data_IF_108093522143
#
_entry.id   IF_108093522143
#
_cell.length_a   1.000
_cell.length_b   1.000
_cell.length_c   1.000
_cell.angle_alpha   90.00
_cell.angle_beta   90.00
_cell.angle_gamma   90.00
#
_symmetry.space_group_name_H-M   'P 1'
#
loop_
_entity.id
_entity.type
_entity.pdbx_description
1 polymer ?
#
# COMPACT_ATOMS: atom_id res chain seq x y z
N UNK A 1 -9.20 -1.91 69.65
CA UNK A 1 -8.86 -1.97 67.73
C UNK A 1 -9.49 -3.95 68.18
N UNK A 2 -11.07 -3.81 66.91
CA UNK A 2 -11.43 -5.15 67.61
C UNK A 2 -10.86 -5.90 66.08
N UNK A 3 -10.58 -7.26 66.28
CA UNK A 3 -10.57 -8.22 65.57
C UNK A 3 -11.06 -8.19 64.17
N UNK A 4 -12.35 -7.21 63.78
CA UNK A 4 -12.94 -7.27 62.92
C UNK A 4 -12.19 -6.66 62.15
N UNK A 5 -11.75 -5.27 62.82
CA UNK A 5 -11.46 -4.03 62.09
C UNK A 5 -10.13 -4.05 61.47
N UNK A 6 -9.10 -4.91 62.03
CA UNK A 6 -7.97 -5.74 61.20
C UNK A 6 -8.45 -6.33 59.63
N UNK A 7 -9.46 -7.36 59.83
CA UNK A 7 -9.56 -8.17 58.82
C UNK A 7 -10.22 -7.25 57.39
N UNK A 8 -10.86 -6.26 58.21
CA UNK A 8 -11.37 -4.97 56.65
C UNK A 8 -10.60 -4.37 56.32
N UNK A 9 -9.16 -3.71 57.01
CA UNK A 9 -8.10 -2.99 56.48
C UNK A 9 -7.52 -3.60 55.69
N UNK A 10 -6.59 -5.21 55.84
CA UNK A 10 -6.41 -6.09 55.07
C UNK A 10 -6.98 -6.32 53.90
N UNK A 11 -8.45 -6.53 53.43
CA UNK A 11 -9.40 -6.34 52.22
C UNK A 11 -8.94 -5.50 51.73
N UNK A 12 -9.16 -4.04 52.03
CA UNK A 12 -9.11 -2.75 51.28
C UNK A 12 -8.02 -2.39 51.21
N UNK A 13 -7.05 -2.98 51.88
CA UNK A 13 -5.35 -3.09 51.32
C UNK A 13 -4.82 -4.17 50.32
N UNK A 14 -5.72 -5.39 49.92
CA UNK A 14 -5.84 -5.60 49.02
C UNK A 14 -6.47 -5.50 47.75
N UNK A 15 -7.45 -5.05 48.18
CA UNK A 15 -8.89 -4.37 46.58
C UNK A 15 -7.52 -3.12 45.90
N UNK A 16 -7.23 -2.58 46.77
CA UNK A 16 -5.93 -1.21 46.56
C UNK A 16 -4.67 -1.58 45.74
N UNK A 17 -4.08 -2.81 45.92
CA UNK A 17 -3.01 -3.45 45.08
C UNK A 17 -2.87 -3.82 43.89
N UNK A 18 -4.81 -3.71 42.91
CA UNK A 18 -5.01 -4.52 41.82
C UNK A 18 -5.89 -3.99 41.37
N UNK A 19 -5.87 -2.57 41.21
CA UNK A 19 -5.26 -1.92 40.25
C UNK A 19 -4.00 -2.29 39.63
N UNK A 20 -3.99 -3.38 38.51
CA UNK A 20 -3.37 -3.53 37.90
C UNK A 20 -3.51 -2.02 37.06
N UNK A 21 -2.56 -1.40 36.52
CA UNK A 21 -2.68 -0.24 35.55
C UNK A 21 -2.06 -1.18 34.23
N UNK A 22 -3.89 -1.23 33.76
CA UNK A 22 -3.34 -2.17 32.40
C UNK A 22 -2.90 -1.62 31.80
N UNK A 23 -1.51 -2.33 31.53
CA UNK A 23 -0.63 -1.15 30.14
C UNK A 23 -1.38 -1.12 28.83
N UNK A 24 -2.32 -0.05 28.97
CA UNK A 24 -2.84 -0.20 27.55
C UNK A 24 -1.96 -1.29 26.54
N UNK A 25 -1.88 -2.00 26.24
CA UNK A 25 -0.84 -2.07 25.17
C UNK A 25 -1.33 -1.27 24.10
N UNK A 26 0.52 -0.53 23.59
CA UNK A 26 0.75 -0.04 23.26
C UNK A 26 0.13 0.05 21.55
N UNK A 27 -0.22 0.63 20.89
CA UNK A 27 -0.93 0.24 19.37
C UNK A 27 -0.35 0.97 17.93
N UNK A 28 0.12 0.51 17.14
CA UNK A 28 0.83 1.79 16.00
C UNK A 28 1.43 0.20 14.50
N UNK A 29 1.96 0.79 14.20
CA UNK A 29 2.20 0.41 12.31
C UNK A 29 3.27 0.37 12.74
N UNK A 30 4.39 -0.58 12.34
CA UNK A 30 5.49 -0.64 11.70
C UNK A 30 6.27 -1.19 11.02
N UNK A 31 5.85 -1.03 9.92
CA UNK A 31 5.69 -1.52 8.51
C UNK A 31 6.89 -1.55 7.77
N UNK A 32 7.57 -2.20 6.82
CA UNK A 32 8.22 -2.10 5.43
C UNK A 32 7.83 -2.50 3.91
N UNK A 33 7.83 -1.77 3.20
CA UNK A 33 7.80 -2.07 1.97
C UNK A 33 8.84 -3.20 1.07
N UNK A 34 8.57 -4.39 0.75
CA UNK A 34 9.10 -5.20 0.27
C UNK A 34 8.96 -5.20 -1.39
N UNK A 35 10.08 -4.70 -2.33
CA UNK A 35 9.87 -4.16 -3.76
C UNK A 35 9.69 -5.69 -4.55
N UNK A 36 9.72 -5.87 -5.49
CA UNK A 36 9.86 -7.12 -6.65
C UNK A 36 11.11 -7.69 -6.45
N UNK A 37 11.27 -8.64 -6.79
CA UNK A 37 12.17 -9.70 -6.60
C UNK A 37 13.56 -9.34 -6.74
N UNK A 38 13.45 -8.80 -8.66
CA UNK A 38 14.64 -8.03 -8.70
C UNK A 38 15.39 -7.44 -7.97
N UNK A 39 14.82 -6.19 -7.03
CA UNK A 39 15.32 -5.25 -6.24
C UNK A 39 15.97 -6.11 -4.80
N UNK A 40 15.54 -7.44 -4.65
CA UNK A 40 15.57 -7.72 -2.97
C UNK A 40 15.12 -9.50 -3.12
N UNK A 41 16.33 -9.69 -2.64
CA UNK A 41 16.54 -11.06 -1.91
C UNK A 41 15.47 -11.87 -1.44
N UNK A 42 14.65 -11.27 -0.38
CA UNK A 42 14.46 -12.15 0.78
C UNK A 42 13.43 -13.21 -0.34
N UNK A 43 12.65 -13.60 -0.80
CA UNK A 43 11.76 -14.44 -1.55
C UNK A 43 12.94 -15.25 -2.81
N UNK A 44 14.18 -15.15 -2.62
CA UNK A 44 14.90 -16.08 -3.34
C UNK A 44 14.94 -17.54 -2.67
N UNK A 45 15.22 -17.61 -1.61
CA UNK A 45 15.19 -18.64 -0.53
C UNK A 45 14.79 -18.60 0.71
N UNK A 46 14.59 -19.72 1.16
CA UNK A 46 13.52 -20.10 2.56
C UNK A 46 14.36 -19.61 3.31
N UNK A 47 15.55 -20.08 3.53
CA UNK A 47 16.63 -18.69 4.81
C UNK A 47 16.28 -18.02 4.39
N UNK A 48 16.28 -17.00 3.22
CA UNK A 48 16.48 -15.53 3.29
C UNK A 48 14.89 -15.47 3.79
N UNK A 49 13.83 -15.94 3.61
CA UNK A 49 12.84 -15.36 4.66
C UNK A 49 12.33 -15.30 5.16
N UNK A 50 13.11 -16.39 6.28
CA UNK A 50 13.74 -16.76 7.63
C UNK A 50 14.10 -15.80 8.24
N UNK A 51 15.26 -15.18 7.98
CA UNK A 51 16.08 -14.17 8.15
C UNK A 51 15.50 -13.07 7.99
N UNK A 52 14.91 -12.66 7.04
CA UNK A 52 13.76 -11.05 6.95
C UNK A 52 12.61 -11.41 8.09
N UNK A 53 12.12 -12.35 7.86
CA UNK A 53 10.95 -12.26 9.41
C UNK A 53 11.67 -11.98 10.66
N UNK A 54 12.92 -13.02 11.24
CA UNK A 54 13.86 -12.42 12.27
C UNK A 54 14.22 -11.40 12.06
N UNK A 55 14.71 -10.93 11.39
CA UNK A 55 15.27 -8.88 11.39
C UNK A 55 14.22 -8.25 12.17
N UNK A 56 12.91 -8.44 11.54
CA UNK A 56 11.63 -7.58 11.51
C UNK A 56 11.54 -8.06 13.14
N UNK A 57 11.38 -8.83 13.70
CA UNK A 57 11.08 -9.13 15.07
C UNK A 57 11.92 -8.87 15.75
N UNK A 58 13.64 -8.94 15.72
CA UNK A 58 14.40 -8.26 16.40
C UNK A 58 14.74 -6.78 15.71
N UNK A 59 13.67 -6.47 15.38
CA UNK A 59 13.10 -4.37 15.20
C UNK A 59 12.14 -4.43 15.86
N UNK A 60 11.04 -5.03 16.79
CA UNK A 60 9.99 -5.14 16.86
C UNK A 60 8.77 -4.74 16.01
N UNK A 61 9.35 -4.58 14.56
CA UNK A 61 8.41 -4.01 13.70
C UNK A 61 6.84 -4.87 13.35
N UNK A 62 6.13 -5.06 12.66
CA UNK A 62 4.73 -5.57 12.90
C UNK A 62 4.12 -6.00 11.89
N UNK A 63 4.97 -5.28 10.70
CA UNK A 63 4.29 -5.18 9.06
C UNK A 63 4.99 -5.62 7.95
N UNK A 64 4.86 -6.34 7.00
CA UNK A 64 4.98 -6.26 5.87
C UNK A 64 3.92 -5.75 4.23
N UNK A 65 4.51 -4.98 3.23
CA UNK A 65 3.45 -5.01 2.54
C UNK A 65 4.67 -5.41 1.41
N UNK A 66 4.00 -6.50 0.59
CA UNK A 66 5.05 -7.14 -0.54
C UNK A 66 4.40 -7.00 -1.84
N UNK A 67 5.36 -6.16 -2.51
CA UNK A 67 4.82 -6.23 -3.84
C UNK A 67 4.33 -7.56 -4.81
N UNK A 68 2.81 -7.73 -4.99
CA UNK A 68 2.31 -8.73 -5.42
C UNK A 68 2.05 -8.83 -7.08
N UNK A 69 1.91 -7.37 -7.11
CA UNK A 69 1.72 -7.20 -8.99
C UNK A 69 2.28 -5.51 -9.59
N UNK A 70 3.08 -5.97 -10.38
CA UNK A 70 4.42 -4.88 -10.83
C UNK A 70 4.67 -5.59 -12.40
N UNK A 71 5.18 -4.70 -13.16
CA UNK A 71 5.83 -5.85 -14.19
C UNK A 71 5.03 -6.24 -15.19
N UNK A 72 3.77 -6.13 -15.07
CA UNK A 72 2.75 -7.04 -15.92
C UNK A 72 2.57 -8.34 -15.26
N UNK A 73 3.13 -8.63 -13.75
CA UNK A 73 3.65 -9.73 -13.52
C UNK A 73 2.63 -10.18 -12.21
N UNK A 74 3.05 -11.09 -11.73
CA UNK A 74 2.15 -11.30 -9.98
C UNK A 74 3.18 -12.18 -9.41
N UNK A 75 3.00 -12.42 -8.03
CA UNK A 75 3.87 -13.00 -7.02
C UNK A 75 3.56 -14.07 -6.71
N UNK A 76 2.47 -14.54 -7.38
CA UNK A 76 1.73 -15.67 -6.98
C UNK A 76 1.75 -15.94 -8.56
N UNK A 77 0.87 -17.48 -8.76
CA UNK A 77 0.59 -17.83 -10.55
C UNK A 77 -0.81 -17.31 -10.15
N UNK A 78 -0.96 -16.94 -11.58
CA UNK A 78 -2.18 -16.10 -11.53
C UNK A 78 -3.15 -16.75 -13.07
N UNK A 79 -4.07 -17.23 -13.01
CA UNK A 79 -5.58 -17.41 -14.14
C UNK A 79 -5.66 -16.51 -14.44
N UNK A 80 -6.24 -15.24 -13.49
CA UNK A 80 -6.76 -13.82 -13.69
C UNK A 80 -5.93 -13.30 -14.80
N UNK A 81 -4.52 -13.35 -14.81
CA UNK A 81 -3.74 -12.55 -15.65
C UNK A 81 -3.58 -13.37 -16.64
N UNK A 82 -3.45 -13.89 -17.09
CA UNK A 82 -3.58 -15.62 -17.90
C UNK A 82 -4.75 -15.53 -19.12
N UNK A 83 -5.85 -14.66 -17.99
CA UNK A 83 -7.19 -14.63 -18.65
C UNK A 83 -6.96 -13.30 -19.53
N UNK A 84 -6.71 -12.40 -18.66
CA UNK A 84 -6.09 -10.50 -19.56
C UNK A 84 -5.00 -10.80 -20.40
N UNK A 85 -4.11 -11.33 -20.09
CA UNK A 85 -2.98 -11.35 -20.96
C UNK A 85 -2.53 -12.45 -22.39
N UNK A 86 -1.62 -11.72 -23.16
CA UNK A 86 -1.04 -12.67 -24.18
C UNK A 86 0.07 -14.45 -23.88
N UNK A 87 0.00 -13.95 -22.43
CA UNK A 87 0.78 -14.93 -21.56
C UNK A 87 0.58 -16.23 -21.81
N UNK A 88 1.64 -17.83 -22.28
CA UNK A 88 1.21 -18.80 -22.85
C UNK A 88 1.34 -19.74 -21.49
N UNK A 89 2.06 -19.31 -20.65
CA UNK A 89 1.73 -19.94 -19.08
C UNK A 89 2.21 -19.31 -18.19
N UNK A 90 1.36 -19.50 -17.01
CA UNK A 90 1.48 -18.83 -15.62
C UNK A 90 2.88 -18.39 -15.30
N UNK A 91 3.90 -18.90 -15.25
CA UNK A 91 5.55 -18.86 -15.50
C UNK A 91 6.09 -17.89 -15.83
N UNK A 92 5.15 -17.12 -17.18
CA UNK A 92 5.97 -16.00 -17.83
C UNK A 92 5.02 -14.75 -17.38
N UNK A 93 4.28 -14.95 -16.75
CA UNK A 93 3.60 -14.23 -15.94
C UNK A 93 4.14 -13.89 -14.11
N UNK A 94 5.05 -14.92 -14.01
CA UNK A 94 5.77 -15.53 -12.48
C UNK A 94 6.23 -14.22 -11.87
N UNK A 95 6.43 -13.46 -10.84
CA UNK A 95 7.41 -12.35 -10.86
C UNK A 95 9.06 -13.20 -10.28
N UNK A 96 8.99 -14.80 -9.48
CA UNK A 96 9.56 -15.30 -8.62
C UNK A 96 10.15 -16.24 -9.91
N UNK A 97 9.46 -16.68 -11.33
CA UNK A 97 10.08 -17.85 -12.33
C UNK A 97 11.35 -17.74 -12.21
N UNK A 98 12.20 -16.97 -12.15
CA UNK A 98 13.72 -16.59 -12.15
C UNK A 98 14.51 -17.47 -11.11
N UNK A 99 13.51 -17.66 -9.90
CA UNK A 99 14.07 -17.68 -8.45
C UNK A 99 13.34 -19.15 -8.05
N UNK A 100 12.19 -19.61 -8.29
CA UNK A 100 11.15 -20.82 -7.65
C UNK A 100 12.01 -21.74 -8.11
N UNK A 101 12.78 -22.31 -9.33
CA UNK A 101 13.53 -23.80 -9.33
C UNK A 101 14.63 -23.96 -8.43
N UNK A 102 15.68 -22.78 -7.39
CA UNK A 102 16.39 -23.07 -6.18
C UNK A 102 15.34 -23.40 -5.20
N UNK A 103 14.30 -22.42 -5.29
CA UNK A 103 13.43 -22.48 -3.65
C UNK A 103 13.05 -23.93 -3.16
N UNK A 104 13.75 -24.16 -2.02
CA UNK A 104 13.32 -25.57 -1.34
C UNK A 104 12.75 -24.93 0.26
N UNK A 105 11.47 -25.69 0.47
CA UNK A 105 10.95 -25.31 1.41
C UNK A 105 9.55 -26.17 1.84
N UNK A 106 8.77 -26.57 3.24
CA UNK A 106 7.89 -27.34 3.23
C UNK A 106 6.65 -27.37 1.95
N UNK A 107 6.60 -25.93 1.71
CA UNK A 107 5.68 -26.02 0.81
C UNK A 107 5.66 -25.54 -0.85
N UNK A 108 7.12 -25.15 -1.23
CA UNK A 108 8.04 -24.95 -2.07
C UNK A 108 6.77 -23.90 -2.62
N UNK A 109 6.85 -22.72 -1.88
CA UNK A 109 6.12 -21.38 -2.26
C UNK A 109 6.38 -20.72 -1.30
N UNK A 110 6.94 -19.28 -1.72
CA UNK A 110 7.97 -18.69 -1.15
C UNK A 110 7.45 -17.47 -0.34
N UNK A 111 5.61 -17.39 -1.16
CA UNK A 111 4.91 -16.05 -0.87
C UNK A 111 4.15 -17.35 0.48
N UNK A 112 3.65 -18.23 0.28
CA UNK A 112 2.96 -19.44 1.98
C UNK A 112 4.08 -19.40 3.27
N UNK A 113 5.51 -19.47 2.79
CA UNK A 113 6.31 -19.50 3.47
C UNK A 113 6.35 -18.55 4.59
N UNK A 114 6.63 -16.84 3.56
CA UNK A 114 6.68 -15.40 4.54
C UNK A 114 5.48 -15.65 5.33
N UNK A 115 4.78 -15.74 4.63
CA UNK A 115 2.94 -15.35 5.37
C UNK A 115 3.91 -16.11 6.77
N UNK A 116 3.85 -17.62 6.47
CA UNK A 116 3.61 -18.46 7.81
C UNK A 116 4.70 -18.26 9.11
N UNK A 117 6.04 -17.76 8.10
CA UNK A 117 6.92 -17.23 9.18
C UNK A 117 6.51 -15.78 9.97
N UNK A 118 6.02 -14.93 9.12
CA UNK A 118 5.42 -13.48 9.81
C UNK A 118 4.68 -14.27 10.93
N UNK A 119 3.34 -14.58 10.54
CA UNK A 119 2.25 -14.58 11.62
C UNK A 119 2.69 -15.76 12.75
N UNK A 120 4.35 -16.52 12.58
CA UNK A 120 4.80 -16.64 14.14
C UNK A 120 5.37 -16.07 15.13
N UNK A 121 5.99 -14.65 14.28
CA UNK A 121 5.78 -13.49 14.83
C UNK A 121 4.84 -12.14 15.19
N UNK A 122 3.57 -12.33 14.75
CA UNK A 122 2.72 -11.55 15.45
C UNK A 122 2.73 -10.22 13.83
N UNK A 123 3.80 -10.37 12.89
CA UNK A 123 4.04 -9.55 11.85
C UNK A 123 2.57 -10.04 10.77
N UNK A 124 1.98 -9.07 10.08
CA UNK A 124 0.93 -8.85 9.50
C UNK A 124 1.89 -8.43 7.91
N UNK A 125 0.84 -9.64 7.25
CA UNK A 125 1.41 -9.79 5.69
C UNK A 125 0.29 -8.71 4.49
N UNK A 126 0.92 -7.56 4.14
CA UNK A 126 -0.35 -7.05 2.69
C UNK A 126 0.85 -7.13 1.16
N UNK A 127 -0.90 -7.88 0.53
CA UNK A 127 -0.28 -7.57 -0.66
C UNK A 127 -0.36 -6.30 -1.46
N UNK A 128 1.09 -6.01 -1.91
CA UNK A 128 1.31 -4.32 -2.25
C UNK A 128 0.87 -4.53 -3.85
N UNK A 129 -0.28 -3.96 -4.50
CA UNK A 129 -0.39 -4.11 -6.26
C UNK A 129 0.55 -2.77 -6.94
N UNK A 130 1.46 -2.30 -6.33
CA UNK A 130 2.67 -1.23 -6.92
C UNK A 130 2.54 -1.07 -7.80
N UNK A 131 1.80 -2.00 -9.28
CA UNK A 131 1.95 -1.00 -10.19
C UNK A 131 0.51 -0.37 -10.59
N UNK A 132 -0.60 -0.88 -9.80
CA UNK A 132 -1.97 -0.33 -9.79
C UNK A 132 -2.61 -0.80 -11.49
N UNK A 133 -2.70 0.73 -12.17
CA UNK A 133 -3.01 0.73 -13.12
C UNK A 133 -1.88 1.59 -14.36
N UNK A 134 -0.48 1.26 -13.86
CA UNK A 134 0.35 1.21 -14.59
C UNK A 134 1.32 0.70 -15.37
N UNK A 135 1.07 0.77 -16.25
CA UNK A 135 2.22 -1.04 -17.64
C UNK A 135 3.25 -0.38 -17.51
N UNK A 136 3.77 -1.86 -17.70
CA UNK A 136 5.37 -1.78 -17.88
C UNK A 136 5.91 -1.31 -19.19
N UNK A 137 6.63 -0.36 -19.72
CA UNK A 137 7.39 0.20 -20.57
C UNK A 137 7.13 2.13 -20.45
N UNK A 138 8.32 2.61 -22.17
CA UNK A 138 8.22 3.91 -21.26
C UNK A 138 8.03 4.19 -22.94
N UNK A 139 6.92 4.59 -23.62
CA UNK A 139 5.57 3.96 -23.09
C UNK A 139 5.38 2.61 -23.53
N UNK A 140 4.31 2.16 -22.68
CA UNK A 140 3.71 0.95 -23.05
C UNK A 140 3.63 0.18 -24.38
N UNK A 141 4.56 -0.77 -24.61
CA UNK A 141 4.63 -1.37 -25.98
C UNK A 141 3.10 -2.28 -26.63
N UNK A 142 2.59 -1.77 -27.38
CA UNK A 142 1.79 -2.51 -27.97
C UNK A 142 2.00 -4.52 -27.84
N UNK A 143 2.88 -4.57 -27.85
CA UNK A 143 3.38 -6.25 -27.16
C UNK A 143 3.52 -6.23 -25.99
N UNK A 144 3.39 -5.10 -25.22
CA UNK A 144 2.92 -5.66 -23.40
C UNK A 144 2.22 -6.77 -23.51
N UNK A 145 1.72 -7.92 -22.44
CA UNK A 145 0.90 -8.92 -22.52
C UNK A 145 -0.97 -8.29 -22.26
N UNK A 146 -0.87 -7.51 -21.64
CA UNK A 146 -2.36 -6.96 -21.32
C UNK A 146 -2.92 -6.17 -22.66
N UNK A 147 -1.71 -5.09 -22.74
CA UNK A 147 -1.88 -4.61 -24.58
C UNK A 147 -2.21 -5.12 -25.57
N UNK A 148 -1.22 -6.23 -26.00
CA UNK A 148 -1.62 -6.94 -26.79
C UNK A 148 -2.65 -7.83 -27.07
N UNK A 149 -3.55 -8.19 -25.74
CA UNK A 149 -4.62 -8.77 -25.61
C UNK A 149 -5.95 -7.78 -26.10
N UNK A 150 -5.78 -6.25 -25.20
CA UNK A 150 -6.96 -5.37 -24.78
C UNK A 150 -6.30 -4.09 -25.28
N UNK A 151 -5.85 -4.05 -26.97
CA UNK A 151 -4.98 -2.50 -27.47
C UNK A 151 -6.11 -1.52 -27.21
N UNK A 152 -7.32 -1.57 -26.41
CA UNK A 152 -8.78 -0.50 -25.91
C UNK A 152 -8.06 0.04 -24.60
N UNK A 153 -7.27 -1.26 -24.18
CA UNK A 153 -7.18 -0.34 -22.59
C UNK A 153 -5.96 0.14 -22.49
N UNK A 154 -5.27 1.05 -23.76
CA UNK A 154 -3.80 2.25 -23.59
C UNK A 154 -4.59 3.20 -22.64
N UNK A 155 -4.53 3.71 -21.84
CA UNK A 155 -4.40 5.67 -21.25
C UNK A 155 -4.14 6.55 -22.58
N UNK A 156 -4.60 7.27 -23.10
CA UNK A 156 -4.60 8.54 -23.86
C UNK A 156 -4.81 9.44 -23.05
N UNK A 157 -3.87 10.80 -23.37
CA UNK A 157 -4.09 11.92 -22.76
C UNK A 157 -4.81 12.94 -24.01
N UNK A 158 -4.69 14.22 -23.72
CA UNK A 158 -5.41 15.54 -24.14
C UNK A 158 -4.66 15.66 -25.62
N UNK A 159 -3.45 14.99 -25.99
CA UNK A 159 -2.79 15.25 -27.04
C UNK A 159 -2.59 14.07 -27.56
N UNK A 160 -3.27 13.08 -27.38
CA UNK A 160 -3.33 11.99 -28.15
C UNK A 160 -2.23 10.93 -28.26
N UNK A 161 -1.30 10.89 -26.99
CA UNK A 161 -0.38 10.46 -26.39
C UNK A 161 -1.23 9.46 -25.83
N UNK A 162 0.03 8.71 -25.25
CA UNK A 162 -0.03 7.24 -24.37
C UNK A 162 0.17 8.10 -23.14
N UNK A 163 -0.83 8.11 -21.92
CA UNK A 163 -1.15 9.13 -21.02
C UNK A 163 -0.26 8.66 -20.29
N UNK A 164 0.75 9.67 -19.72
CA UNK A 164 1.57 9.67 -17.87
C UNK A 164 1.81 11.12 -17.31
N UNK A 165 2.87 11.43 -16.36
CA UNK A 165 2.97 12.49 -15.59
C UNK A 165 3.85 13.06 -15.56
N UNK A 166 5.00 12.21 -15.92
CA UNK A 166 6.23 12.27 -15.71
C UNK A 166 7.09 11.78 -17.04
N UNK A 167 6.39 11.14 -17.85
CA UNK A 167 7.51 10.78 -19.88
C UNK A 167 7.60 9.34 -18.94
N UNK A 168 7.41 8.07 -17.67
CA UNK A 168 8.34 7.26 -17.36
C UNK A 168 7.03 6.62 -16.88
N UNK A 169 5.82 6.41 -15.77
CA UNK A 169 4.96 5.87 -15.91
C UNK A 169 3.78 6.42 -16.84
N UNK A 170 3.50 5.00 -17.23
CA UNK A 170 2.57 5.08 -18.58
C UNK A 170 1.07 4.26 -18.15
N UNK A 171 -0.03 4.21 -18.30
CA UNK A 171 -1.16 3.78 -17.59
C UNK A 171 -2.08 3.04 -18.78
N UNK A 172 -2.57 1.71 -17.88
CA UNK A 172 -3.55 1.48 -18.85
C UNK A 172 -5.00 2.19 -18.21
N UNK A 173 -6.23 2.42 -19.12
CA UNK A 173 -7.56 3.21 -18.66
C UNK A 173 -8.01 2.92 -17.87
N UNK A 174 -7.95 3.89 -16.47
CA UNK A 174 -8.21 3.33 -15.34
C UNK A 174 -10.02 3.87 -15.52
N UNK A 175 -10.60 4.56 -16.58
CA UNK A 175 -11.69 4.66 -16.02
C UNK A 175 -12.85 3.76 -16.74
N UNK A 176 -11.65 2.49 -17.99
CA UNK A 176 -12.38 1.67 -17.97
C UNK A 176 -12.48 0.30 -17.14
N UNK A 177 -14.26 0.02 -17.09
CA UNK A 177 -14.52 -1.18 -16.08
C UNK A 177 -14.00 -2.30 -16.33
N UNK A 178 -13.68 -2.46 -17.76
CA UNK A 178 -12.42 -3.94 -17.43
C UNK A 178 -11.61 -3.68 -17.23
N UNK A 179 -10.49 -2.68 -17.21
CA UNK A 179 -9.50 -2.57 -16.82
C UNK A 179 -9.86 -2.42 -15.10
N UNK A 180 -10.71 -2.07 -14.88
CA UNK A 180 -10.90 -2.18 -13.50
C UNK A 180 -11.22 -3.07 -12.57
N UNK A 181 -11.97 -4.36 -13.38
CA UNK A 181 -12.39 -5.46 -13.46
C UNK A 181 -11.19 -6.48 -13.26
N UNK A 182 -10.18 -6.69 -13.93
CA UNK A 182 -8.97 -7.00 -13.87
C UNK A 182 -8.02 -7.05 -12.79
N UNK A 183 -8.16 -5.71 -12.29
CA UNK A 183 -7.53 -5.40 -10.65
C UNK A 183 -8.18 -5.91 -9.66
N UNK A 184 -9.57 -5.98 -9.81
CA UNK A 184 -10.66 -6.51 -8.86
C UNK A 184 -10.66 -8.04 -8.70
N UNK A 185 -10.45 -8.55 -9.70
CA UNK A 185 -10.32 -10.23 -10.29
C UNK A 185 -9.05 -10.77 -9.78
N UNK A 186 -7.74 -9.90 -9.92
CA UNK A 186 -6.47 -10.19 -9.54
C UNK A 186 -6.32 -10.12 -8.20
N UNK A 187 -6.99 -9.38 -7.30
CA UNK A 187 -6.98 -9.28 -5.85
C UNK A 187 -7.76 -10.03 -5.44
N UNK A 188 -8.99 -10.62 -5.53
CA UNK A 188 -9.53 -11.46 -4.87
C UNK A 188 -8.94 -12.69 -5.42
N UNK A 189 -8.53 -13.36 -6.44
CA UNK A 189 -7.60 -14.33 -6.88
C UNK A 189 -6.58 -14.57 -5.70
N UNK A 190 -5.73 -13.31 -5.63
CA UNK A 190 -4.88 -13.15 -4.52
C UNK A 190 -5.30 -13.66 -3.21
N UNK A 191 -6.17 -13.19 -2.64
CA UNK A 191 -6.87 -13.38 -1.27
C UNK A 191 -7.98 -14.89 -1.44
N UNK A 192 -7.78 -15.09 -2.48
CA UNK A 192 -8.66 -16.64 -2.35
C UNK A 192 -7.34 -17.76 -2.60
N UNK A 193 -6.03 -17.33 -2.75
CA UNK A 193 -4.52 -18.48 -2.93
C UNK A 193 -4.22 -18.72 -1.53
N UNK A 194 -4.40 -16.77 -0.96
CA UNK A 194 -3.83 -16.70 0.54
C UNK A 194 -4.85 -16.41 1.58
N UNK A 195 -5.82 -16.89 2.21
CA UNK A 195 -6.89 -16.56 2.42
C UNK A 195 -6.62 -16.15 3.90
N UNK A 196 -5.56 -16.18 4.74
CA UNK A 196 -4.93 -15.37 5.95
C UNK A 196 -3.94 -13.91 5.69
N UNK A 197 -4.21 -13.60 4.44
CA UNK A 197 -3.79 -12.36 4.30
C UNK A 197 -4.50 -11.68 5.05
N UNK A 198 -3.30 -10.15 5.75
CA UNK A 198 -4.14 -9.14 6.37
C UNK A 198 -4.53 -7.98 6.16
N UNK A 199 -4.11 -7.85 4.56
CA UNK A 199 -4.33 -6.79 3.97
C UNK A 199 -3.92 -6.87 2.49
N UNK A 200 -4.69 -5.63 1.95
CA UNK A 200 -4.39 -5.26 0.50
C UNK A 200 -4.00 -3.69 0.69
N UNK A 201 -2.92 -3.71 -0.02
CA UNK A 201 -2.53 -1.95 -0.96
C UNK A 201 -2.32 -1.73 -1.86
N UNK A 202 -3.20 -0.55 -2.21
CA UNK A 202 -2.95 -0.12 -3.48
C UNK A 202 -1.75 1.14 -3.22
N UNK A 203 -0.96 1.88 -4.40
CA UNK A 203 0.11 2.55 -4.16
C UNK A 203 -0.65 3.90 -4.45
N UNK A 204 0.85 4.93 -5.56
CA UNK A 204 0.38 5.78 -6.06
C UNK A 204 -0.04 6.08 -7.56
N UNK A 205 -0.25 4.74 -8.14
CA UNK A 205 -0.72 4.14 -9.21
C UNK A 205 -1.99 3.37 -8.80
N UNK A 206 -2.81 3.25 -7.96
CA UNK A 206 -3.95 2.69 -8.20
C UNK A 206 -4.40 3.01 -6.68
N UNK A 207 -6.51 3.75 -6.63
CA UNK A 207 -6.68 4.19 -7.69
C UNK A 207 -5.69 5.34 -8.40
N UNK A 208 -5.25 5.32 -9.88
CA UNK A 208 -5.24 6.45 -10.33
C UNK A 208 -4.96 6.58 -11.66
N UNK A 209 -4.63 7.84 -12.55
CA UNK A 209 -4.80 8.32 -13.57
C UNK A 209 -3.59 9.88 -14.12
N UNK A 210 -3.19 9.97 -14.77
CA UNK A 210 -2.56 11.25 -14.79
C UNK A 210 -3.08 12.33 -15.29
N UNK A 211 -3.22 13.26 -14.68
CA UNK A 211 -4.22 14.49 -15.07
C UNK A 211 -4.86 14.89 -15.86
N UNK A 212 -3.86 15.07 -17.27
CA UNK A 212 -4.25 14.62 -18.86
C UNK A 212 -4.88 13.79 -19.74
N UNK A 213 -4.91 12.99 -18.89
CA UNK A 213 -5.47 11.67 -19.67
C UNK A 213 -7.36 11.90 -19.89
N UNK A 214 -7.50 10.49 -20.40
CA UNK A 214 -9.22 10.51 -20.39
C UNK A 214 -9.93 10.77 -21.74
N UNK A 215 -8.60 10.99 -23.01
CA UNK A 215 -9.32 10.96 -24.25
C UNK A 215 -8.80 9.99 -24.71
N UNK A 216 -8.95 8.41 -24.72
CA UNK A 216 -9.08 7.24 -25.16
C UNK A 216 -10.67 7.38 -25.65
N UNK A 217 -10.90 6.48 -26.39
CA UNK A 217 -12.20 6.39 -27.35
C UNK A 217 -13.46 5.84 -25.90
N UNK A 218 -13.25 4.87 -25.05
CA UNK A 218 -13.83 4.35 -24.54
C UNK A 218 -13.97 6.14 -23.39
N UNK A 219 -13.57 6.88 -22.64
CA UNK A 219 -14.08 7.28 -21.90
C UNK A 219 -14.26 8.63 -22.82
N UNK A 220 -13.92 8.91 -23.61
CA UNK A 220 -14.68 9.99 -24.52
C UNK A 220 -16.26 9.75 -25.18
N UNK A 221 -16.30 8.49 -25.53
CA UNK A 221 -17.91 8.30 -25.64
C UNK A 221 -18.94 8.21 -24.76
N UNK A 222 -18.20 7.73 -22.94
CA UNK A 222 -18.72 7.98 -21.50
C UNK A 222 -19.05 9.30 -21.26
N UNK A 223 -18.44 9.81 -21.26
CA UNK A 223 -18.54 11.45 -21.35
C UNK A 223 -19.64 11.93 -22.31
N UNK A 224 -19.82 11.70 -23.70
CA UNK A 224 -20.75 12.38 -24.32
C UNK A 224 -21.56 11.58 -24.30
N UNK A 225 -22.13 10.02 -23.88
CA UNK A 225 -23.15 9.61 -23.51
C UNK A 225 -23.92 10.06 -22.18
N UNK A 226 -23.30 10.66 -21.38
CA UNK A 226 -23.81 11.57 -19.72
C UNK A 226 -23.94 12.91 -20.19
N UNK A 227 -23.23 13.49 -21.04
CA UNK A 227 -23.25 14.97 -21.18
C UNK A 227 -23.95 15.58 -22.76
N UNK A 228 -25.20 15.20 -22.65
CA UNK A 228 -25.71 15.45 -24.10
C UNK A 228 -25.12 15.49 -25.19
N UNK A 229 -23.99 14.52 -25.44
CA UNK A 229 -22.94 14.48 -26.80
C UNK A 229 -22.19 15.30 -26.72
N UNK A 230 -22.03 16.31 -25.71
CA UNK A 230 -20.70 17.13 -25.90
C UNK A 230 -19.65 16.19 -25.72
N UNK A 231 -18.70 16.75 -26.46
CA UNK A 231 -17.44 16.67 -26.53
C UNK A 231 -16.39 16.91 -25.11
N UNK A 232 -15.66 15.99 -24.45
CA UNK A 232 -14.52 16.67 -23.23
C UNK A 232 -14.11 17.73 -23.61
N UNK A 233 -13.82 18.66 -22.38
CA UNK A 233 -12.75 20.01 -22.33
C UNK A 233 -11.80 19.83 -23.50
N UNK A 234 -11.36 20.41 -24.08
CA UNK A 234 -9.85 20.54 -24.12
C UNK A 234 -9.24 20.64 -23.12
N UNK A 235 -9.21 21.92 -22.14
CA UNK A 235 -8.37 22.23 -21.34
C UNK A 235 -8.54 20.89 -20.43
N UNK A 236 -7.87 20.33 -19.95
CA UNK A 236 -7.84 18.75 -18.98
C UNK A 236 -8.09 19.39 -17.68
N UNK A 237 -7.57 20.35 -17.36
CA UNK A 237 -7.63 20.90 -15.99
C UNK A 237 -9.12 22.00 -15.47
N UNK A 238 -10.06 21.78 -16.93
CA UNK A 238 -11.71 22.14 -17.04
C UNK A 238 -12.45 21.12 -15.20
N UNK A 239 -12.66 22.09 -14.32
CA UNK A 239 -13.29 22.34 -13.39
C UNK A 239 -14.16 20.50 -12.97
N UNK A 240 -15.18 20.66 -14.17
CA UNK A 240 -16.45 19.66 -14.85
C UNK A 240 -15.39 17.98 -14.93
N UNK A 241 -14.73 18.66 -15.97
CA UNK A 241 -14.29 17.50 -16.57
C UNK A 241 -12.88 16.09 -15.52
N UNK A 242 -12.50 17.52 -14.62
CA UNK A 242 -11.51 16.87 -13.42
C UNK A 242 -12.76 16.03 -12.87
N UNK A 243 -13.81 16.68 -11.71
CA UNK A 243 -14.66 16.05 -11.03
C UNK A 243 -14.89 14.97 -11.25
N UNK A 244 -15.94 15.04 -12.95
CA UNK A 244 -16.07 13.74 -13.30
C UNK A 244 -15.22 12.52 -12.90
N UNK A 245 -14.11 12.41 -13.70
CA UNK A 245 -13.10 11.38 -13.35
C UNK A 245 -12.39 11.11 -11.98
N UNK A 246 -12.57 12.03 -11.34
CA UNK A 246 -12.32 11.56 -10.03
C UNK A 246 -13.65 10.63 -10.09
N UNK A 247 -14.88 11.24 -9.50
CA UNK A 247 -16.30 9.97 -9.70
C UNK A 247 -15.47 9.10 -9.87
N UNK A 248 -15.64 8.84 -11.34
CA UNK A 248 -15.47 7.40 -11.87
C UNK A 248 -13.91 6.93 -11.00
N UNK A 249 -12.83 7.59 -10.18
CA UNK A 249 -11.82 6.49 -9.59
C UNK A 249 -12.16 6.28 -8.52
N UNK A 250 -12.76 7.57 -7.52
CA UNK A 250 -13.56 7.19 -6.38
C UNK A 250 -14.81 5.83 -6.21
N UNK A 251 -15.82 6.28 -7.26
CA UNK A 251 -16.84 4.88 -7.45
C UNK A 251 -15.93 3.19 -7.56
N UNK A 252 -14.64 3.19 -8.64
CA UNK A 252 -13.61 2.15 -8.25
C UNK A 252 -13.46 2.01 -7.06
N UNK A 253 -12.69 2.68 -6.52
CA UNK A 253 -12.75 2.37 -4.69
C UNK A 253 -13.78 1.93 -3.91
N UNK A 254 -14.84 2.71 -3.90
CA UNK A 254 -16.44 2.13 -3.37
C UNK A 254 -16.03 0.48 -3.65
N UNK A 255 -16.39 0.38 -5.08
CA UNK A 255 -16.38 -1.07 -6.13
C UNK A 255 -15.62 -1.77 -5.36
N UNK A 256 -14.19 -1.90 -5.27
CA UNK A 256 -12.82 -2.71 -4.44
C UNK A 256 -13.43 -2.76 -3.46
N UNK A 257 -13.62 -1.79 -2.26
CA UNK A 257 -13.74 -1.84 -1.15
C UNK A 257 -14.67 -3.02 -0.74
N UNK A 258 -16.40 -2.71 -1.26
CA UNK A 258 -17.36 -3.44 -1.43
C UNK A 258 -16.94 -4.93 -1.63
N UNK A 259 -16.16 -5.39 -2.55
CA UNK A 259 -16.09 -6.18 -3.36
C UNK A 259 -15.10 -7.53 -2.30
N UNK A 260 -14.22 -6.76 -1.80
CA UNK A 260 -13.42 -7.52 -0.95
C UNK A 260 -13.62 -7.59 0.33
N UNK A 261 -14.12 -6.86 0.93
CA UNK A 261 -15.10 -7.03 2.10
C UNK A 261 -16.08 -7.97 2.14
N UNK A 262 -16.87 -8.09 0.99
CA UNK A 262 -18.15 -9.06 0.84
C UNK A 262 -17.29 -10.57 0.80
N UNK A 263 -16.01 -10.72 0.16
CA UNK A 263 -15.48 -11.66 0.42
C UNK A 263 -14.66 -12.61 1.19
N UNK A 264 -14.03 -11.40 2.01
CA UNK A 264 -12.78 -11.49 3.33
C UNK A 264 -12.82 -10.13 3.92
N UNK A 265 -13.86 -10.22 5.02
CA UNK A 265 -14.38 -9.11 5.80
C UNK A 265 -13.13 -9.06 6.61
N UNK A 266 -12.27 -9.49 6.90
CA UNK A 266 -10.99 -8.82 7.87
C UNK A 266 -9.83 -8.69 6.86
N UNK A 267 -10.07 -8.54 5.86
CA UNK A 267 -9.01 -8.08 5.13
C UNK A 267 -8.71 -6.17 5.62
N UNK A 268 -7.40 -5.76 5.56
CA UNK A 268 -7.68 -4.53 5.54
C UNK A 268 -7.24 -3.82 4.22
N UNK A 269 -8.15 -2.92 3.83
CA UNK A 269 -8.08 -2.36 2.47
C UNK A 269 -7.02 -0.87 2.62
N UNK A 270 -5.84 -0.86 2.49
CA UNK A 270 -4.74 0.71 2.29
C UNK A 270 -4.41 1.08 1.22
N UNK A 271 -4.21 2.25 0.99
CA UNK A 271 -3.41 2.83 0.19
C UNK A 271 -2.28 3.51 0.40
N UNK A 272 -1.34 3.84 -0.19
CA UNK A 272 0.10 4.62 0.12
C UNK A 272 -0.07 5.67 -1.24
N UNK A 273 -0.73 6.57 -1.14
CA UNK A 273 -0.90 7.59 -2.39
C UNK A 273 0.05 8.73 -1.98
N UNK A 274 0.57 9.58 -3.18
CA UNK A 274 0.96 10.97 -2.84
C UNK A 274 0.30 11.66 -1.86
N UNK A 275 1.36 13.04 -1.25
CA UNK A 275 0.23 13.89 -0.29
C UNK A 275 -0.61 14.42 -1.01
N UNK A 276 -1.72 15.27 -0.58
CA UNK A 276 -2.66 15.68 -1.31
C UNK A 276 -2.26 17.10 -0.67
N UNK A 277 -2.98 18.38 -1.91
CA UNK A 277 -3.11 18.01 -3.01
C UNK A 277 -3.07 17.49 -4.40
N UNK A 278 -1.11 17.48 -4.29
CA UNK A 278 -0.23 16.71 -5.19
C UNK A 278 -0.81 16.06 -6.38
N UNK A 279 -1.67 14.43 -4.93
CA UNK A 279 -1.49 13.33 -5.41
C UNK A 279 -2.87 13.45 -7.09
N UNK A 280 -3.88 14.63 -6.74
CA UNK A 280 -4.81 14.51 -6.98
C UNK A 280 -4.83 15.77 -8.72
N UNK A 281 -3.40 16.66 -8.24
CA UNK A 281 -3.34 17.15 -9.30
C UNK A 281 -2.79 16.98 -10.58
N UNK A 282 -2.07 15.67 -10.16
CA UNK A 282 -0.64 14.71 -11.18
C UNK A 282 -1.47 13.05 -11.53
N UNK A 283 -2.34 12.93 -10.21
CA UNK A 283 -2.52 11.13 -10.66
C UNK A 283 -4.18 10.90 -10.09
N UNK A 284 -4.84 12.10 -10.18
CA UNK A 284 -6.29 12.06 -9.95
C UNK A 284 -6.40 10.94 -8.65
N UNK A 285 -5.81 11.19 -7.51
CA UNK A 285 -6.30 10.29 -6.57
C UNK A 285 -6.67 11.44 -5.45
N UNK A 286 -7.90 11.44 -4.59
CA UNK A 286 -8.39 11.76 -3.77
C UNK A 286 -8.68 11.32 -2.86
N UNK A 287 -7.53 10.70 -2.26
CA UNK A 287 -7.20 9.97 -1.12
C UNK A 287 -8.64 10.46 0.48
N UNK A 288 -8.47 12.13 0.40
CA UNK A 288 -9.08 13.14 1.53
C UNK A 288 -10.88 12.11 1.53
N UNK A 289 -11.64 12.42 0.45
CA UNK A 289 -12.68 11.49 0.28
C UNK A 289 -12.83 10.12 0.61
N UNK A 290 -11.64 9.10 0.38
CA UNK A 290 -11.49 7.68 0.44
C UNK A 290 -11.85 7.27 1.98
N UNK A 291 -11.07 8.74 2.73
CA UNK A 291 -11.19 8.66 4.37
C UNK A 291 -12.40 8.67 4.46
N UNK A 292 -13.02 9.60 4.28
CA UNK A 292 -14.91 10.68 4.32
C UNK A 292 -15.67 9.22 3.88
N UNK A 293 -15.63 8.52 3.05
CA UNK A 293 -16.47 7.32 3.08
C UNK A 293 -15.71 6.10 3.26
N UNK A 294 -14.93 5.92 4.29
CA UNK A 294 -14.44 5.28 4.85
C UNK A 294 -14.14 4.21 3.68
N UNK A 295 -13.50 4.40 2.41
CA UNK A 295 -13.13 3.29 1.94
C UNK A 295 -11.65 2.75 1.63
N UNK A 296 -10.94 3.03 2.65
CA UNK A 296 -9.56 3.09 3.25
C UNK A 296 -9.61 2.76 4.81
N UNK A 297 -9.11 1.27 5.13
CA UNK A 297 -8.61 1.21 6.35
C UNK A 297 -7.12 1.92 6.90
N UNK A 298 -6.50 1.22 5.98
CA UNK A 298 -4.78 2.07 6.87
C UNK A 298 -4.82 2.95 5.70
N UNK A 299 -4.08 4.00 5.52
CA UNK A 299 -3.99 5.44 4.65
C UNK A 299 -2.20 5.40 4.67
N UNK A 300 -1.51 5.10 3.88
CA UNK A 300 0.31 4.73 4.64
C UNK A 300 0.67 6.28 3.61
N UNK A 301 0.56 7.09 3.57
CA UNK A 301 1.12 8.91 2.69
C UNK A 301 2.27 8.88 2.33
N UNK A 302 2.62 8.47 1.27
CA UNK A 302 4.16 8.66 0.99
C UNK A 302 4.85 9.95 1.49
N UNK A 303 5.15 10.18 2.80
CA UNK A 303 5.95 11.34 3.11
C UNK A 303 7.10 11.64 2.81
N UNK A 304 8.03 11.34 1.98
CA UNK A 304 9.25 11.15 1.16
C UNK A 304 9.30 12.60 1.23
N UNK A 305 10.52 12.88 2.23
CA UNK A 305 11.22 14.10 2.20
C UNK A 305 12.31 14.13 3.20
N UNK A 306 13.48 15.04 2.26
CA UNK A 306 15.23 15.29 2.91
C UNK A 306 15.20 16.18 4.01
N UNK A 307 14.46 17.04 4.45
CA UNK A 307 14.89 17.38 5.73
C UNK A 307 13.70 17.19 6.70
N UNK A 308 13.96 17.82 7.79
CA UNK A 308 13.20 17.87 9.05
C UNK A 308 11.61 18.67 8.91
N UNK A 309 12.17 19.89 8.52
CA UNK A 309 10.76 20.79 8.16
C UNK A 309 10.14 20.09 7.47
N UNK A 310 10.59 20.30 5.70
CA UNK A 310 9.32 19.51 5.18
C UNK A 310 8.92 18.46 5.17
N UNK A 311 9.47 17.31 6.25
CA UNK A 311 8.64 16.33 6.57
C UNK A 311 7.42 16.80 7.74
N UNK A 312 8.01 17.37 8.68
CA UNK A 312 7.19 17.97 9.69
C UNK A 312 6.19 18.66 9.12
N UNK A 313 6.20 19.40 8.29
CA UNK A 313 4.95 20.54 7.42
C UNK A 313 4.02 19.22 6.72
N UNK A 314 4.75 18.58 5.72
CA UNK A 314 4.11 17.33 4.88
C UNK A 314 3.51 16.64 5.90
N UNK A 315 3.48 16.05 7.26
CA UNK A 315 2.79 15.04 8.02
C UNK A 315 1.81 15.95 8.71
N UNK A 316 2.13 16.81 8.85
CA UNK A 316 1.03 17.88 9.35
C UNK A 316 -0.32 18.55 8.39
N UNK A 317 0.31 18.69 7.61
CA UNK A 317 -0.94 18.68 5.97
C UNK A 317 -1.53 17.70 5.83
N UNK A 318 -0.94 16.54 6.01
CA UNK A 318 -1.97 15.18 5.75
C UNK A 318 -2.84 15.42 7.06
N UNK A 319 -2.60 15.36 8.24
CA UNK A 319 -2.91 14.63 9.32
C UNK A 319 -4.24 16.02 9.13
N UNK A 320 -4.22 17.16 8.65
CA UNK A 320 -5.28 18.81 8.93
C UNK A 320 -6.45 17.74 7.80
N UNK A 321 -5.96 17.07 6.90
CA UNK A 321 -7.10 16.74 5.64
C UNK A 321 -7.37 15.49 6.39
N UNK A 322 -6.91 14.65 7.07
CA UNK A 322 -7.46 13.49 8.04
C UNK A 322 -8.15 13.97 8.92
N UNK A 323 -7.97 14.94 9.53
CA UNK A 323 -8.89 15.26 10.44
C UNK A 323 -10.38 16.14 10.09
N UNK A 324 -10.12 17.16 9.07
CA UNK A 324 -11.07 17.31 8.52
C UNK A 324 -12.02 15.66 7.51
N UNK A 325 -11.97 14.93 7.42
CA UNK A 325 -12.68 13.82 6.24
C UNK A 325 -13.01 12.40 7.04
N UNK A 326 -12.02 12.25 8.01
CA UNK A 326 -12.30 11.49 8.89
C UNK A 326 -10.98 11.14 10.20
N UNK A 327 -11.52 11.71 11.02
CA UNK A 327 -10.47 11.68 12.45
C UNK A 327 -9.61 10.40 12.86
N UNK A 328 -10.77 9.28 12.65
CA UNK A 328 -10.17 7.99 13.10
C UNK A 328 -9.35 7.24 12.25
N UNK A 329 -9.44 8.01 11.32
CA UNK A 329 -8.65 7.24 10.24
C UNK A 329 -7.13 6.46 10.69
N UNK A 330 -7.22 5.61 10.26
CA UNK A 330 -5.65 4.80 11.07
C UNK A 330 -4.60 5.24 10.17
N UNK A 331 -3.82 5.88 9.92
CA UNK A 331 -2.34 6.87 9.60
C UNK A 331 -1.07 5.79 9.52
N UNK A 332 -0.24 5.82 8.75
CA UNK A 332 1.01 5.45 8.58
C UNK A 332 2.00 6.52 7.65
N UNK A 333 2.71 7.59 8.45
CA UNK A 333 3.72 7.95 7.08
C UNK A 333 4.59 7.44 6.44
N UNK A 334 4.88 6.80 5.19
CA UNK A 334 5.46 6.47 4.40
C UNK A 334 6.94 7.33 4.18
N UNK A 335 8.19 6.63 4.93
CA UNK A 335 9.07 7.03 4.80
C UNK A 335 10.61 6.38 4.07
N UNK A 336 11.08 7.33 3.16
CA UNK A 336 11.75 6.51 2.33
C UNK A 336 13.44 6.19 3.39
N UNK A 337 13.95 5.23 3.01
CA UNK A 337 15.37 4.59 3.43
C UNK A 337 16.15 4.70 2.43
N UNK A 338 15.46 4.46 1.40
CA UNK A 338 16.68 4.14 -0.34
C UNK A 338 15.41 4.16 -1.23
N UNK A 339 16.39 4.42 -2.56
CA UNK A 339 15.50 4.44 -3.60
C UNK A 339 16.72 3.73 -4.45
N UNK A 340 16.70 2.80 -5.32
CA UNK A 340 17.39 1.84 -6.26
C UNK A 340 18.56 1.67 -4.91
N UNK A 341 19.93 1.88 -5.61
CA UNK A 341 20.89 1.56 -4.72
C UNK A 341 21.45 2.69 -3.87
N UNK A 342 20.79 3.63 -3.70
CA UNK A 342 21.36 5.21 -3.24
C UNK A 342 20.35 5.11 -1.66
N UNK A 343 21.51 5.36 -0.56
CA UNK A 343 20.66 5.50 0.77
C UNK A 343 20.19 7.25 0.51
N UNK A 344 18.78 7.24 1.04
CA UNK A 344 18.29 8.28 0.95
C UNK A 344 17.71 8.65 2.44
N UNK A 345 18.35 8.19 3.60
CA UNK A 345 18.22 8.54 4.87
C UNK A 345 19.37 8.46 5.56
N UNK A 346 19.82 9.42 6.56
CA UNK A 346 20.78 9.38 7.27
C UNK A 346 20.17 8.83 8.56
N UNK A 347 20.93 8.11 9.62
CA UNK A 347 20.68 7.65 10.93
C UNK A 347 19.94 9.29 11.88
N UNK A 348 20.50 10.18 11.58
CA UNK A 348 20.00 11.53 12.18
C UNK A 348 18.92 12.16 11.75
N UNK A 349 18.77 12.09 10.07
CA UNK A 349 17.32 12.40 9.62
C UNK A 349 16.43 11.41 9.88
N UNK A 350 16.58 9.92 10.20
CA UNK A 350 15.48 8.95 10.53
C UNK A 350 15.59 9.41 12.05
N UNK A 351 16.08 9.46 12.73
CA UNK A 351 15.93 9.79 14.45
C UNK A 351 14.52 11.11 14.56
N UNK A 352 15.12 11.71 13.66
CA UNK A 352 14.43 13.35 13.61
C UNK A 352 12.70 13.14 13.15
N UNK A 353 12.81 12.31 12.29
CA UNK A 353 11.77 12.39 11.53
C UNK A 353 10.71 11.11 12.14
N UNK A 354 11.34 10.31 13.32
CA UNK A 354 10.33 9.70 13.94
C UNK A 354 9.95 10.16 14.96
N UNK A 355 11.21 11.15 16.13
CA UNK A 355 10.87 11.40 16.86
C UNK A 355 9.38 12.81 16.48
N UNK A 356 9.35 13.47 15.15
CA UNK A 356 8.42 14.52 14.97
C UNK A 356 7.37 13.57 14.91
N UNK A 357 7.20 11.66 13.98
CA UNK A 357 6.23 11.65 14.34
C UNK A 357 5.53 11.01 15.58
N UNK A 358 6.09 11.28 16.53
CA UNK A 358 5.65 10.58 18.15
C UNK A 358 5.38 12.22 18.35
N UNK A 359 5.91 13.36 18.35
CA UNK A 359 5.53 14.98 18.63
C UNK A 359 3.86 14.86 18.02
N UNK A 360 3.71 14.14 16.84
CA UNK A 360 2.44 14.98 16.61
C UNK A 360 1.06 13.29 16.80
N UNK A 361 1.25 12.94 17.63
CA UNK A 361 0.72 11.98 18.13
C UNK A 361 0.61 10.11 17.17
N UNK A 362 1.47 10.25 16.45
CA UNK A 362 1.74 9.13 15.01
C UNK A 362 2.44 7.85 16.13
N UNK A 363 2.40 6.60 16.60
CA UNK A 363 2.86 5.23 16.62
C UNK A 363 3.11 5.47 15.96
N UNK A 364 3.04 5.27 14.30
CA UNK A 364 2.67 4.08 12.74
C UNK A 364 3.78 4.96 11.96
N UNK A 365 4.63 4.30 11.05
CA UNK A 365 4.99 4.22 9.92
C UNK A 365 5.26 3.25 9.12
N UNK A 366 5.83 3.49 7.65
CA UNK A 366 6.13 2.40 7.01
C UNK A 366 7.47 2.53 6.17
N UNK A 367 8.68 1.69 5.80
CA UNK A 367 9.41 2.10 5.13
C UNK A 367 10.03 1.66 3.83
N UNK A 368 9.83 2.67 3.01
CA UNK A 368 10.46 2.52 1.61
C UNK A 368 12.13 2.61 1.58
N UNK A 369 13.02 1.26 1.22
CA UNK A 369 12.06 -0.08 1.24
C UNK A 369 13.34 -1.25 2.31
N UNK A 370 12.95 -2.49 1.95
CA UNK A 370 13.15 -2.95 3.27
C UNK A 370 15.09 -3.37 3.22
N UNK A 371 15.76 -2.67 1.73
CA UNK A 371 16.78 -3.04 1.91
C UNK A 371 17.66 -1.78 2.73
N UNK A 372 16.86 -0.76 2.72
CA UNK A 372 17.54 0.51 4.12
C UNK A 372 17.67 -0.35 5.56
N UNK A 373 16.59 -1.02 5.69
CA UNK A 373 17.01 -1.91 6.92
C UNK A 373 18.15 -2.49 7.26
N UNK A 374 19.08 -3.03 5.88
CA UNK A 374 20.58 -3.45 6.41
C UNK A 374 21.36 -2.80 6.65
N UNK A 375 21.35 -1.23 7.17
CA UNK A 375 21.98 -0.83 7.27
C UNK A 375 22.28 -1.10 8.86
N UNK A 376 23.61 -0.87 9.64
CA UNK A 376 23.67 -1.37 10.94
C UNK A 376 23.04 -0.28 11.58
N UNK A 377 23.38 1.48 10.93
CA UNK A 377 23.47 2.45 11.81
C UNK A 377 21.39 2.74 11.90
N UNK A 378 21.31 2.39 10.72
CA UNK A 378 19.61 2.43 10.76
C UNK A 378 19.31 1.60 11.70
N UNK A 379 19.34 0.41 11.67
CA UNK A 379 19.06 -0.47 12.39
C UNK A 379 19.09 -0.09 13.94
N UNK A 380 19.82 0.69 14.38
CA UNK A 380 20.78 1.23 15.65
C UNK A 380 19.54 1.98 15.80
N UNK A 381 19.16 2.93 15.24
CA UNK A 381 17.71 3.80 15.42
C UNK A 381 16.44 3.28 15.46
N UNK A 382 16.04 2.20 14.78
CA UNK A 382 14.86 1.70 14.83
C UNK A 382 15.20 0.99 16.03
N UNK A 383 16.07 0.27 16.88
CA UNK A 383 15.98 -0.82 18.09
C UNK A 383 16.18 0.78 19.13
N UNK A 384 16.54 1.72 18.98
CA UNK A 384 16.46 2.90 20.08
C UNK A 384 14.81 3.37 19.89
N UNK A 385 14.57 3.13 19.36
CA UNK A 385 13.24 3.95 18.91
C UNK A 385 11.89 2.72 19.30
N UNK A 386 12.30 1.73 18.75
CA UNK A 386 11.30 0.56 18.59
C UNK A 386 11.37 -0.31 20.19
N UNK A 387 11.81 0.21 20.97
CA UNK A 387 11.95 0.06 22.69
C UNK A 387 11.66 -1.79 23.18
N UNK A 388 9.88 -1.71 22.20
CA UNK A 388 9.15 -2.91 22.70
C UNK A 388 8.11 -3.06 21.67
N UNK A 389 8.11 -4.71 21.45
CA UNK A 389 6.83 -4.88 20.71
C UNK A 389 5.53 -4.57 20.57
N UNK A 390 4.75 -3.70 19.78
CA UNK A 390 3.44 -3.00 19.86
C UNK A 390 2.61 -3.73 19.10
N UNK A 391 1.38 -3.80 19.77
CA UNK A 391 0.17 -4.30 18.60
C UNK A 391 -0.24 -3.26 17.40
N UNK A 392 0.04 -4.46 16.39
CA UNK A 392 -0.75 -4.17 15.11
C UNK A 392 -2.18 -3.60 15.50
N UNK A 393 -3.00 -2.29 14.84
CA UNK A 393 -4.15 -2.17 14.98
C UNK A 393 -5.10 -2.99 14.58
N UNK A 394 -6.52 -3.20 15.17
CA UNK A 394 -7.56 -4.07 14.91
C UNK A 394 -8.31 -3.31 13.85
N UNK A 395 -8.60 -3.77 12.54
CA UNK A 395 -9.55 -3.28 11.58
C UNK A 395 -10.83 -2.91 12.15
#
# INVERSE_FOLDING_TARGET
>A
MSKKLRFCLCLSILFISLQSIAKTTEQGIRGVWVPAPRFTPVLHSYQGVKDFVKTLDELNMNSIFLVSYAETKTIYRSDVLMHYSTYKTQEESYLLSGYSKQYQSPTNDPVRDLIDEAHKHDIKVFFWFEYGFMGEGRPISPNNPLLAKNPHWLGIDNQQHPANYNQHDYYFNAYNPAVQNFLIELIEEALMLYPDLDGIQGDDRFPAMPRNSGYDTYTVSLYQSQHQGNNPPVDYNNSEWVHWRLDILNTFAKRLYKRIKAKSPNVMISFAPNPYPWCEENLMQEWPRWCKEKVCDLLAVQCYRYSVDAYRATVSEVLKYIHQNNPNQLFAPGMILMEGSNSKMSPELLQKQLRINRELGINSEIYFYNKGIDNPSVRKVLKQTYYQKIKFPEN
#
